data_IF_548537828675
#
_entry.id   IF_548537828675
#
_cell.length_a   1.000
_cell.length_b   1.000
_cell.length_c   1.000
_cell.angle_alpha   90.00
_cell.angle_beta   90.00
_cell.angle_gamma   90.00
#
_symmetry.space_group_name_H-M   'P 1'
#
loop_
_entity.id
_entity.type
_entity.pdbx_description
1 polymer ?
#
# COMPACT_ATOMS: atom_id res chain seq x y z
N UNK A 1 -5.78 7.00 -34.63
CA UNK A 1 -6.49 5.56 -34.69
C UNK A 1 -7.11 5.63 -33.18
N UNK A 2 -7.79 6.35 -32.85
CA UNK A 2 -8.11 6.44 -31.15
C UNK A 2 -8.47 5.22 -30.24
N UNK A 3 -7.72 4.92 -28.88
CA UNK A 3 -7.49 3.81 -28.52
C UNK A 3 -9.06 3.61 -27.52
N UNK A 4 -9.85 4.56 -27.85
CA UNK A 4 -11.68 4.32 -27.17
C UNK A 4 -12.61 3.05 -27.77
N UNK A 5 -11.59 2.05 -28.43
CA UNK A 5 -12.60 1.30 -29.47
C UNK A 5 -12.04 0.00 -28.04
N UNK A 6 -11.25 -0.10 -27.26
CA UNK A 6 -11.46 -1.50 -26.40
C UNK A 6 -12.39 -1.40 -25.49
N UNK A 7 -13.11 -0.15 -25.03
CA UNK A 7 -14.08 -0.35 -23.68
C UNK A 7 -15.18 0.10 -24.68
N UNK A 8 -15.93 -0.35 -25.33
CA UNK A 8 -17.67 -0.28 -25.48
C UNK A 8 -18.12 -0.47 -24.16
N UNK A 9 -18.99 1.04 -24.21
CA UNK A 9 -19.65 1.34 -22.63
C UNK A 9 -20.65 0.50 -23.06
N UNK A 10 -21.16 0.10 -21.60
CA UNK A 10 -22.26 -1.26 -21.47
C UNK A 10 -23.77 -1.10 -22.35
N UNK A 11 -24.37 -1.56 -23.45
CA UNK A 11 -25.32 -1.28 -23.84
C UNK A 11 -26.40 -1.32 -23.21
N UNK A 12 -27.69 -1.13 -23.15
CA UNK A 12 -28.89 -0.80 -22.35
C UNK A 12 -29.24 -2.19 -21.81
N UNK A 13 -28.85 -3.06 -22.23
CA UNK A 13 -29.29 -4.80 -21.82
C UNK A 13 -28.50 -5.21 -21.21
N UNK A 14 -27.17 -4.79 -21.12
CA UNK A 14 -25.98 -4.85 -19.97
C UNK A 14 -25.75 -4.14 -18.88
N UNK A 15 -26.35 -2.83 -18.79
CA UNK A 15 -26.72 -1.42 -17.94
C UNK A 15 -27.19 -2.52 -17.18
N UNK A 16 -29.06 -3.18 -17.68
CA UNK A 16 -30.06 -3.43 -16.79
C UNK A 16 -29.66 -5.10 -15.94
N UNK A 17 -28.78 -5.53 -16.86
CA UNK A 17 -28.07 -7.03 -16.20
C UNK A 17 -27.62 -6.44 -15.40
N UNK A 18 -26.51 -5.91 -15.31
CA UNK A 18 -25.76 -4.90 -14.37
C UNK A 18 -26.10 -4.40 -12.65
N UNK A 19 -27.91 -3.70 -13.27
CA UNK A 19 -28.03 -3.21 -12.23
C UNK A 19 -28.73 -4.04 -11.08
N UNK A 20 -29.35 -5.32 -12.12
CA UNK A 20 -30.21 -6.21 -11.36
C UNK A 20 -28.88 -6.67 -11.01
N UNK A 21 -27.84 -7.45 -11.28
CA UNK A 21 -26.96 -8.29 -10.59
C UNK A 21 -26.18 -7.36 -9.42
N UNK A 22 -26.18 -6.07 -9.21
CA UNK A 22 -26.02 -5.20 -8.49
C UNK A 22 -27.23 -5.20 -6.99
N UNK A 23 -28.22 -4.96 -7.78
CA UNK A 23 -29.60 -4.70 -6.40
C UNK A 23 -29.36 -6.49 -5.89
N UNK A 24 -29.96 -7.62 -6.40
CA UNK A 24 -29.46 -8.76 -5.95
C UNK A 24 -28.23 -9.33 -5.31
N UNK A 25 -26.82 -8.76 -5.55
CA UNK A 25 -26.13 -8.56 -4.61
C UNK A 25 -26.19 -7.86 -3.20
N UNK A 26 -26.57 -6.65 -3.31
CA UNK A 26 -27.11 -6.11 -2.53
C UNK A 26 -28.08 -6.58 -1.33
N UNK A 27 -28.56 -6.94 -1.94
CA UNK A 27 -29.94 -7.72 -1.24
C UNK A 27 -29.43 -8.89 -0.29
N UNK A 28 -28.61 -10.03 -1.38
CA UNK A 28 -27.80 -10.97 -0.19
C UNK A 28 -26.92 -10.67 0.82
N UNK A 29 -26.28 -9.35 0.66
CA UNK A 29 -25.74 -9.04 1.72
C UNK A 29 -25.80 -8.38 2.92
N UNK A 30 -27.36 -7.50 2.69
CA UNK A 30 -28.39 -7.07 3.72
C UNK A 30 -28.95 -8.54 3.86
N UNK A 31 -29.57 -9.49 3.35
CA UNK A 31 -29.97 -10.98 3.51
C UNK A 31 -28.94 -11.17 4.64
N UNK A 32 -27.19 -11.82 4.48
CA UNK A 32 -25.85 -11.73 5.60
C UNK A 32 -26.07 -11.11 6.78
N UNK A 33 -26.38 -10.12 6.73
CA UNK A 33 -26.02 -8.83 7.43
C UNK A 33 -27.18 -8.90 8.68
N UNK A 34 -28.57 -9.52 8.49
CA UNK A 34 -29.48 -9.37 8.77
C UNK A 34 -29.92 -10.47 9.29
N UNK A 35 -29.25 -11.94 8.87
CA UNK A 35 -29.10 -13.33 9.41
C UNK A 35 -27.97 -13.04 10.59
N UNK A 36 -26.67 -12.75 10.33
CA UNK A 36 -25.46 -12.17 11.19
C UNK A 36 -26.14 -11.49 12.47
N UNK A 37 -26.81 -10.17 12.25
CA UNK A 37 -27.93 -9.58 13.67
C UNK A 37 -28.94 -10.16 14.85
N UNK A 38 -29.39 -11.50 13.76
CA UNK A 38 -30.57 -12.09 14.56
C UNK A 38 -29.49 -13.35 15.26
N UNK A 39 -28.72 -13.77 14.55
CA UNK A 39 -27.90 -15.05 15.49
C UNK A 39 -27.30 -14.43 16.63
N UNK A 40 -26.20 -12.87 16.56
CA UNK A 40 -25.79 -12.40 17.52
C UNK A 40 -26.76 -12.08 19.03
N UNK A 41 -27.83 -11.75 18.38
CA UNK A 41 -29.19 -11.11 19.11
C UNK A 41 -29.51 -12.73 19.72
N UNK A 42 -30.05 -13.56 18.97
CA UNK A 42 -30.72 -14.99 19.92
C UNK A 42 -29.27 -15.86 20.51
N UNK A 43 -28.06 -15.75 20.46
CA UNK A 43 -26.96 -15.89 21.37
C UNK A 43 -26.66 -14.76 22.74
N UNK A 44 -27.83 -13.80 22.61
CA UNK A 44 -27.41 -12.66 23.65
C UNK A 44 -25.86 -11.94 23.83
N UNK A 45 -25.59 -12.02 22.13
CA UNK A 45 -24.28 -10.79 22.23
C UNK A 45 -24.80 -9.74 21.97
N UNK A 46 -26.05 -9.05 21.24
CA UNK A 46 -26.32 -8.05 21.95
C UNK A 46 -26.98 -7.57 22.84
N UNK A 47 -26.84 -7.87 23.83
CA UNK A 47 -27.00 -7.51 25.16
C UNK A 47 -26.37 -6.41 26.09
N UNK A 48 -27.02 -5.27 26.73
CA UNK A 48 -26.48 -4.47 27.01
C UNK A 48 -24.98 -4.36 28.06
N UNK A 49 -25.14 -5.60 28.91
CA UNK A 49 -24.41 -6.48 29.96
C UNK A 49 -22.92 -6.00 28.91
N UNK A 50 -23.05 -7.01 27.92
CA UNK A 50 -21.61 -7.43 27.52
C UNK A 50 -21.24 -5.80 26.36
N UNK A 51 -22.07 -5.07 25.94
CA UNK A 51 -21.64 -4.05 25.38
C UNK A 51 -21.21 -2.84 26.40
N UNK A 52 -21.74 -2.62 27.40
CA UNK A 52 -21.92 -1.86 28.91
C UNK A 52 -20.13 -1.12 28.83
N UNK A 53 -19.54 -1.96 29.15
CA UNK A 53 -17.86 -2.18 29.54
C UNK A 53 -16.92 -1.31 28.07
N UNK A 54 -17.35 -1.57 26.71
CA UNK A 54 -16.62 -1.25 25.72
C UNK A 54 -17.31 0.52 25.85
N UNK A 55 -18.88 1.13 26.32
CA UNK A 55 -19.12 2.20 26.36
C UNK A 55 -18.64 3.58 27.43
N UNK A 56 -17.60 2.30 28.48
CA UNK A 56 -17.20 2.90 30.03
C UNK A 56 -18.10 3.43 30.79
N UNK A 57 -19.30 2.61 30.47
CA UNK A 57 -20.42 2.30 31.84
C UNK A 57 -20.24 1.56 32.91
N UNK A 58 -20.33 1.46 34.19
CA UNK A 58 -20.55 0.86 34.98
C UNK A 58 -20.83 -0.59 35.57
N UNK A 59 -20.03 -1.77 35.05
CA UNK A 59 -20.53 -2.92 34.77
C UNK A 59 -20.38 -3.51 36.68
N UNK A 60 -20.98 -4.06 36.84
CA UNK A 60 -20.81 -4.70 38.60
C UNK A 60 -19.72 -5.28 38.53
N UNK A 61 -19.11 -5.26 39.76
CA UNK A 61 -17.67 -5.72 40.07
C UNK A 61 -16.96 -5.59 39.38
N UNK A 62 -16.68 -5.12 38.34
CA UNK A 62 -15.28 -4.98 37.22
C UNK A 62 -14.36 -3.87 37.09
N UNK A 63 -13.81 -4.13 38.46
CA UNK A 63 -12.31 -2.93 38.62
C UNK A 63 -11.32 -2.61 37.65
N UNK A 64 -11.49 -3.61 36.52
CA UNK A 64 -10.61 -3.20 35.24
C UNK A 64 -11.44 -2.14 34.56
N UNK A 65 -10.53 -1.39 33.76
CA UNK A 65 -11.39 -0.62 32.68
C UNK A 65 -10.26 -0.98 31.08
N UNK A 66 -11.55 -1.74 30.41
CA UNK A 66 -11.17 -2.26 29.41
C UNK A 66 -10.50 -1.74 28.40
N UNK A 67 -10.48 -0.24 28.24
CA UNK A 67 -9.82 0.89 27.16
C UNK A 67 -8.43 0.73 27.69
N UNK A 68 -8.50 1.32 29.14
CA UNK A 68 -6.89 1.65 30.18
C UNK A 68 -5.79 0.02 29.75
N UNK A 69 -7.01 -1.26 30.29
CA UNK A 69 -5.59 -1.64 30.67
C UNK A 69 -5.64 -3.47 29.28
N UNK A 70 -6.29 -3.30 28.32
CA UNK A 70 -6.20 -4.02 26.81
C UNK A 70 -6.03 -3.19 25.90
N UNK A 71 -7.16 -2.44 25.03
CA UNK A 71 -7.11 -1.95 24.18
C UNK A 71 -6.13 -0.93 23.82
N UNK A 72 -5.92 -0.16 24.73
CA UNK A 72 -5.10 1.36 24.52
C UNK A 72 -3.69 0.66 24.67
N UNK A 73 -3.48 0.04 25.20
CA UNK A 73 -1.71 -1.09 25.41
C UNK A 73 -1.74 -1.73 24.20
N UNK A 74 -2.77 -3.09 23.51
CA UNK A 74 -2.80 -3.28 22.57
C UNK A 74 -2.25 -2.59 21.66
N UNK A 75 -3.19 -1.25 21.54
CA UNK A 75 -3.00 -0.42 20.08
C UNK A 75 -1.29 -0.18 19.88
N UNK A 76 -0.78 0.87 21.03
CA UNK A 76 0.08 0.83 21.36
C UNK A 76 1.49 0.62 20.75
N UNK A 77 1.30 -1.08 21.05
CA UNK A 77 2.18 -2.56 21.14
C UNK A 77 2.12 -2.58 19.10
N UNK A 78 0.84 -2.37 18.62
CA UNK A 78 0.52 -2.48 17.49
C UNK A 78 1.12 -1.70 16.38
N UNK A 79 0.89 -0.49 17.25
CA UNK A 79 1.63 0.66 16.48
C UNK A 79 3.09 0.68 16.72
N UNK A 80 4.04 0.01 18.02
CA UNK A 80 5.33 0.21 18.30
C UNK A 80 5.55 -0.77 17.08
N UNK A 81 5.15 -2.02 16.90
CA UNK A 81 5.58 -3.26 16.10
C UNK A 81 5.12 -2.75 14.60
N UNK A 82 4.49 -1.99 14.13
CA UNK A 82 4.57 -1.41 13.19
C UNK A 82 5.50 -0.58 12.45
N UNK A 83 5.91 0.78 13.51
CA UNK A 83 6.36 1.90 12.90
C UNK A 83 8.24 1.26 12.91
N UNK A 84 7.98 0.65 13.92
CA UNK A 84 9.64 -0.19 14.27
C UNK A 84 10.00 -0.69 12.64
N UNK A 85 9.29 -1.66 12.11
CA UNK A 85 9.07 -2.57 10.50
C UNK A 85 9.12 -1.87 10.07
N UNK A 86 8.73 -0.95 9.58
CA UNK A 86 8.45 0.30 8.31
C UNK A 86 9.68 0.71 7.94
N UNK A 87 10.39 1.67 9.14
CA UNK A 87 11.29 1.91 9.22
C UNK A 87 12.78 1.03 8.51
N UNK A 88 12.15 -0.01 9.36
CA UNK A 88 13.62 -1.19 9.01
C UNK A 88 13.01 -1.95 7.68
N UNK A 89 12.15 -2.38 7.44
CA UNK A 89 11.52 -2.55 6.07
C UNK A 89 12.01 -1.52 4.77
N UNK A 90 11.72 -0.37 4.85
CA UNK A 90 12.32 1.06 4.20
C UNK A 90 13.99 1.03 4.05
N UNK A 91 14.68 0.80 5.47
CA UNK A 91 15.89 0.75 4.92
C UNK A 91 16.51 -0.57 4.36
N UNK A 92 16.02 -1.50 4.89
CA UNK A 92 16.40 -3.01 4.14
C UNK A 92 15.90 -2.77 2.19
N UNK A 93 14.55 -2.45 1.97
CA UNK A 93 14.21 -2.38 0.80
C UNK A 93 14.99 -1.19 0.18
N UNK A 94 15.11 -0.50 0.52
CA UNK A 94 16.28 0.62 -0.07
C UNK A 94 17.57 0.61 -0.05
N UNK A 95 18.21 -0.53 0.65
CA UNK A 95 19.88 -0.84 0.45
C UNK A 95 19.66 -2.55 -0.71
N UNK A 96 18.85 -3.12 -0.66
CA UNK A 96 18.51 -3.86 -1.46
C UNK A 96 18.17 -3.78 -2.77
N UNK A 97 17.47 -2.58 -2.79
CA UNK A 97 16.45 -2.43 -4.02
C UNK A 97 18.04 -1.76 -4.49
N UNK A 98 18.91 -0.95 -4.64
CA UNK A 98 19.87 -0.56 -4.78
C UNK A 98 21.01 -1.29 -5.13
N UNK A 99 21.32 -2.15 -4.48
CA UNK A 99 22.17 -3.31 -4.59
C UNK A 99 21.76 -4.73 -5.88
N UNK A 100 20.42 -4.32 -6.52
CA UNK A 100 19.73 -5.06 -7.83
C UNK A 100 19.86 -4.43 -8.92
N UNK A 101 20.03 -3.16 -8.41
CA UNK A 101 20.15 -2.62 -9.65
C UNK A 101 21.80 -2.08 -10.26
N UNK A 102 22.91 -2.50 -9.04
CA UNK A 102 24.23 -2.24 -9.25
C UNK A 102 24.70 -2.85 -10.78
N UNK A 103 25.77 -2.28 -10.92
CA UNK A 103 26.51 -2.86 -11.84
C UNK A 103 27.63 -3.95 -11.91
N UNK A 104 28.18 -4.17 -10.25
CA UNK A 104 28.98 -5.63 -9.73
C UNK A 104 27.62 -6.40 -9.95
N UNK A 105 28.23 -7.24 -11.07
CA UNK A 105 27.27 -8.61 -10.87
C UNK A 105 26.82 -9.57 -9.54
N UNK A 106 28.24 -9.86 -8.78
CA UNK A 106 28.06 -10.53 -7.48
C UNK A 106 26.82 -9.40 -6.72
N UNK A 107 27.34 -7.87 -6.41
CA UNK A 107 26.42 -7.58 -5.84
C UNK A 107 24.44 -7.76 -6.45
N UNK A 108 24.85 -7.76 -7.33
CA UNK A 108 23.28 -7.74 -8.21
C UNK A 108 22.64 -9.34 -7.44
N UNK A 109 23.56 -10.24 -8.23
CA UNK A 109 22.95 -11.54 -7.90
C UNK A 109 22.33 -11.72 -6.42
N UNK A 110 23.35 -11.57 -5.45
CA UNK A 110 23.60 -11.91 -4.38
C UNK A 110 21.84 -10.95 -4.23
N UNK A 111 21.85 -9.72 -3.60
CA UNK A 111 20.63 -8.72 -3.16
C UNK A 111 19.39 -9.38 -4.21
N UNK A 112 19.81 -9.90 -5.62
CA UNK A 112 18.60 -10.63 -6.35
C UNK A 112 18.22 -11.88 -5.52
N UNK A 113 18.82 -12.68 -5.06
CA UNK A 113 18.68 -14.05 -4.07
C UNK A 113 18.36 -13.62 -2.77
N UNK A 114 18.37 -12.54 -2.23
CA UNK A 114 18.01 -12.53 -0.74
C UNK A 114 16.51 -11.86 -1.03
N UNK A 115 15.77 -10.97 -2.17
CA UNK A 115 14.97 -10.31 -2.09
C UNK A 115 13.95 -11.36 -2.46
N UNK A 116 14.44 -12.33 -3.77
CA UNK A 116 13.22 -13.38 -4.03
C UNK A 116 13.36 -14.28 -3.30
N UNK A 117 14.35 -14.77 -2.01
CA UNK A 117 13.99 -15.81 -0.87
C UNK A 117 13.00 -15.30 0.25
N UNK A 118 13.49 -13.89 0.57
CA UNK A 118 12.18 -13.57 1.70
C UNK A 118 10.49 -12.87 1.12
N UNK A 119 10.65 -12.73 -0.39
CA UNK A 119 9.29 -12.39 -0.78
C UNK A 119 8.75 -14.10 -1.20
N UNK A 120 9.20 -15.15 -1.29
CA UNK A 120 8.61 -16.28 -1.19
C UNK A 120 8.32 -17.00 -0.21
N UNK A 121 8.66 -16.67 1.31
CA UNK A 121 8.63 -17.40 2.17
C UNK A 121 7.19 -16.29 2.99
N UNK A 122 6.40 -17.12 3.49
CA UNK A 122 5.43 -16.62 4.07
C UNK A 122 5.38 -15.36 5.24
N UNK A 123 5.39 -14.53 5.58
CA UNK A 123 5.94 -13.94 6.58
C UNK A 123 5.25 -14.41 8.40
N UNK A 124 4.64 -15.18 8.31
CA UNK A 124 4.18 -16.11 9.75
C UNK A 124 5.01 -16.60 9.58
N UNK A 125 5.93 -17.52 8.62
CA UNK A 125 6.87 -18.71 8.92
C UNK A 125 7.80 -17.84 9.13
N UNK A 126 8.26 -16.50 8.60
CA UNK A 126 9.88 -16.09 9.09
C UNK A 126 9.66 -15.59 10.63
N UNK A 127 8.21 -15.17 11.21
CA UNK A 127 7.84 -14.72 12.53
C UNK A 127 8.13 -15.54 13.77
N UNK A 128 7.80 -17.06 13.14
CA UNK A 128 8.36 -18.17 14.08
C UNK A 128 9.41 -18.77 13.88
N UNK A 129 9.72 -18.65 12.81
CA UNK A 129 11.50 -18.74 12.53
C UNK A 129 12.06 -17.86 12.98
N UNK A 130 11.75 -16.64 13.86
CA UNK A 130 12.61 -15.87 14.19
C UNK A 130 12.29 -16.22 16.16
N UNK A 131 11.35 -15.97 16.04
CA UNK A 131 11.07 -16.15 17.38
C UNK A 131 11.41 -17.92 18.25
N UNK A 132 11.23 -18.74 17.42
CA UNK A 132 12.15 -19.84 18.46
C UNK A 132 13.72 -19.49 18.10
N UNK A 133 14.04 -19.47 16.71
CA UNK A 133 15.74 -18.96 17.12
C UNK A 133 16.13 -17.94 17.80
N UNK A 134 15.33 -17.21 18.09
CA UNK A 134 15.98 -16.10 19.50
C UNK A 134 15.37 -16.23 21.05
N UNK A 135 14.34 -17.08 20.97
CA UNK A 135 14.00 -18.26 22.33
C UNK A 135 15.33 -19.22 22.65
N UNK A 136 15.59 -20.16 21.42
CA UNK A 136 16.23 -21.32 22.06
C UNK A 136 17.58 -20.65 22.09
N UNK A 137 18.25 -19.74 21.58
CA UNK A 137 19.72 -18.61 21.25
C UNK A 137 19.66 -18.20 22.76
N UNK A 138 18.40 -17.65 23.98
CA UNK A 138 18.25 -16.61 24.60
C UNK A 138 18.82 -15.09 23.98
N UNK A 139 19.05 -14.50 22.78
CA UNK A 139 18.86 -13.38 22.48
C UNK A 139 18.41 -12.42 23.00
N UNK A 140 17.64 -12.16 23.38
CA UNK A 140 16.17 -11.39 23.38
C UNK A 140 15.79 -11.86 25.10
N UNK A 141 15.60 -11.27 25.79
CA UNK A 141 14.43 -11.58 27.32
C UNK A 141 13.35 -11.77 26.72
N UNK A 142 12.72 -12.63 27.35
CA UNK A 142 11.44 -13.07 27.23
C UNK A 142 10.18 -12.43 27.03
N UNK A 143 10.33 -11.18 27.49
CA UNK A 143 9.24 -9.95 27.23
C UNK A 143 9.39 -9.05 25.45
N UNK A 144 10.93 -9.13 25.39
CA UNK A 144 10.94 -8.13 23.92
C UNK A 144 11.15 -9.57 22.94
N UNK A 145 11.33 -10.62 22.91
CA UNK A 145 11.36 -11.77 22.48
C UNK A 145 10.42 -11.98 21.18
N UNK A 146 8.81 -11.61 21.76
CA UNK A 146 7.86 -12.05 20.45
C UNK A 146 7.90 -10.55 19.62
N UNK A 147 7.97 -9.12 20.26
CA UNK A 147 8.36 -8.16 19.08
C UNK A 147 9.52 -8.11 18.40
N UNK A 148 10.36 -8.65 18.52
CA UNK A 148 11.86 -8.87 17.60
C UNK A 148 11.53 -9.52 16.80
N UNK A 149 10.60 -10.57 17.22
CA UNK A 149 10.48 -11.71 15.88
C UNK A 149 9.46 -11.09 14.92
N UNK A 150 8.35 -10.40 15.70
CA UNK A 150 7.30 -9.83 14.56
C UNK A 150 8.33 -8.61 13.89
N UNK A 151 8.94 -8.10 14.52
CA UNK A 151 9.72 -7.10 13.82
C UNK A 151 10.45 -7.31 12.53
N UNK A 152 11.16 -8.47 12.90
CA UNK A 152 12.29 -9.26 12.09
C UNK A 152 11.44 -9.75 10.59
N UNK A 153 10.66 -10.87 11.07
CA UNK A 153 9.63 -11.14 9.60
C UNK A 153 9.39 -10.04 8.91
N UNK A 154 8.47 -9.13 9.59
CA UNK A 154 7.52 -8.06 8.70
C UNK A 154 8.77 -7.29 8.15
N UNK A 155 10.31 -6.79 8.60
CA UNK A 155 11.14 -6.11 8.02
C UNK A 155 12.09 -7.20 6.83
N UNK A 156 12.18 -8.36 7.13
CA UNK A 156 12.66 -9.32 5.69
C UNK A 156 11.57 -9.27 4.43
N UNK A 157 10.24 -9.41 5.29
CA UNK A 157 9.06 -9.63 3.64
C UNK A 157 9.34 -8.46 3.27
N UNK A 158 8.66 -7.51 4.31
CA UNK A 158 8.06 -5.83 3.51
C UNK A 158 9.17 -4.85 3.08
N UNK A 159 10.26 -5.29 3.26
CA UNK A 159 11.65 -4.98 3.02
C UNK A 159 11.96 -5.49 1.92
N UNK A 160 11.65 -6.65 1.45
CA UNK A 160 12.33 -7.60 -0.10
C UNK A 160 10.74 -6.56 -0.99
N UNK A 161 10.03 -6.45 -0.69
CA UNK A 161 8.09 -5.89 -1.36
C UNK A 161 9.12 -4.77 -2.08
N UNK A 162 9.24 -3.97 -0.84
CA UNK A 162 9.92 -2.47 -1.24
C UNK A 162 11.08 -2.58 -2.26
N UNK A 163 12.13 -3.01 -1.99
CA UNK A 163 12.87 -3.44 -2.99
C UNK A 163 12.61 -3.84 -4.25
N UNK A 164 12.12 -4.52 -4.71
CA UNK A 164 10.93 -4.98 -5.79
C UNK A 164 10.45 -4.02 -6.27
N UNK A 165 9.49 -2.64 -5.56
CA UNK A 165 9.17 -2.08 -5.70
C UNK A 165 10.13 -0.84 -6.40
N UNK A 166 11.01 -0.10 -5.71
CA UNK A 166 12.17 0.58 -6.48
C UNK A 166 12.64 0.11 -7.55
N UNK A 167 12.38 -1.25 -7.76
CA UNK A 167 13.50 -1.79 -8.84
C UNK A 167 12.69 -2.05 -10.36
N UNK A 168 11.44 -2.12 -10.00
CA UNK A 168 10.42 -1.65 -11.14
C UNK A 168 9.70 -0.40 -11.47
N UNK A 169 10.13 -0.06 -10.28
CA UNK A 169 9.65 1.66 -10.50
C UNK A 169 11.01 2.41 -11.15
N UNK A 170 12.15 2.04 -11.22
CA UNK A 170 12.87 2.44 -12.39
C UNK A 170 13.42 1.69 -13.07
N UNK A 171 12.83 0.38 -13.72
CA UNK A 171 12.74 -0.32 -14.80
C UNK A 171 11.05 0.53 -15.78
N UNK A 172 10.30 1.03 -14.97
CA UNK A 172 9.13 1.37 -15.46
C UNK A 172 9.23 2.57 -16.33
N UNK A 173 10.60 3.79 -15.62
CA UNK A 173 10.84 5.23 -16.21
C UNK A 173 11.17 5.15 -17.96
N UNK A 174 11.00 5.82 -18.59
CA UNK A 174 11.56 6.01 -20.09
C UNK A 174 13.07 5.90 -20.21
N UNK A 175 13.10 5.53 -21.53
CA UNK A 175 14.73 4.79 -21.40
C UNK A 175 15.73 6.32 -21.89
N UNK A 176 14.86 7.42 -22.45
CA UNK A 176 15.73 8.30 -23.08
C UNK A 176 15.86 9.31 -21.32
N UNK A 177 15.39 8.82 -20.27
CA UNK A 177 16.14 9.43 -18.91
C UNK A 177 17.48 8.64 -18.61
N UNK A 178 17.77 7.47 -18.87
CA UNK A 178 19.02 6.68 -18.85
C UNK A 178 19.83 7.60 -20.05
N UNK A 179 19.59 7.51 -21.33
CA UNK A 179 20.60 8.38 -22.61
C UNK A 179 21.02 9.33 -22.49
N UNK A 180 19.83 10.42 -21.69
CA UNK A 180 20.26 11.98 -21.01
C UNK A 180 21.74 12.02 -20.62
N UNK A 181 21.13 11.22 -19.11
CA UNK A 181 21.92 10.83 -18.50
C UNK A 181 23.89 10.70 -18.77
N UNK A 182 23.86 10.04 -19.42
CA UNK A 182 24.73 9.00 -20.14
C UNK A 182 25.59 10.06 -21.04
N UNK A 183 24.46 11.00 -21.87
CA UNK A 183 24.85 11.80 -23.04
C UNK A 183 25.95 12.41 -22.27
N UNK A 184 25.44 13.40 -21.09
CA UNK A 184 26.19 14.29 -20.59
C UNK A 184 26.91 14.15 -19.58
N UNK A 185 28.30 12.63 -19.74
CA UNK A 185 28.65 12.41 -18.89
C UNK A 185 28.85 11.54 -17.43
N UNK A 186 27.29 11.34 -17.39
CA UNK A 186 27.34 10.62 -16.09
C UNK A 186 27.52 8.80 -15.96
N UNK A 187 27.84 8.64 -14.97
CA UNK A 187 27.92 7.35 -14.90
C UNK A 187 26.84 6.36 -15.09
N UNK A 188 26.54 5.41 -15.40
CA UNK A 188 25.46 4.55 -15.01
C UNK A 188 24.44 4.72 -13.21
N UNK A 189 25.99 4.86 -12.41
CA UNK A 189 25.98 4.54 -10.56
C UNK A 189 25.40 6.05 -10.68
N UNK A 190 25.68 7.40 -11.24
CA UNK A 190 25.78 8.59 -10.96
C UNK A 190 24.01 8.90 -11.75
N UNK A 191 23.52 8.58 -12.79
CA UNK A 191 22.39 8.35 -13.21
C UNK A 191 21.41 7.81 -12.50
N UNK A 192 21.26 6.72 -12.31
CA UNK A 192 20.69 5.66 -11.02
C UNK A 192 20.69 6.67 -10.07
N UNK A 193 21.81 7.69 -9.36
CA UNK A 193 21.03 7.93 -7.88
C UNK A 193 20.64 9.16 -8.37
N UNK A 194 20.87 10.34 -9.23
CA UNK A 194 20.66 11.32 -9.36
C UNK A 194 19.27 11.64 -10.03
N UNK A 195 18.77 10.82 -10.97
CA UNK A 195 18.09 11.14 -12.17
C UNK A 195 16.61 10.08 -11.73
N UNK A 196 17.43 8.91 -12.25
CA UNK A 196 16.16 7.67 -11.93
C UNK A 196 15.41 7.43 -10.63
N UNK A 197 16.60 7.24 -9.47
CA UNK A 197 16.07 7.11 -8.05
C UNK A 197 14.82 7.99 -7.55
N UNK A 198 15.32 9.18 -7.56
CA UNK A 198 14.56 10.12 -7.05
C UNK A 198 12.39 10.29 -7.80
N UNK A 199 12.91 10.07 -9.32
CA UNK A 199 11.50 9.74 -10.46
C UNK A 199 11.09 8.79 -9.77
N UNK A 200 11.97 7.68 -10.01
CA UNK A 200 10.95 6.08 -9.38
C UNK A 200 10.11 5.72 -7.93
N UNK A 201 11.17 7.13 -7.13
CA UNK A 201 10.19 6.60 -5.76
C UNK A 201 9.19 7.74 -5.71
N UNK A 202 9.50 8.73 -6.60
CA UNK A 202 8.29 8.98 -6.43
C UNK A 202 6.61 8.56 -6.96
N UNK A 203 7.02 7.89 -8.37
CA UNK A 203 6.21 7.29 -9.18
C UNK A 203 5.92 6.19 -8.41
N UNK A 204 6.33 5.65 -7.39
CA UNK A 204 5.93 4.10 -6.58
C UNK A 204 5.47 5.08 -5.09
N UNK A 205 5.38 6.10 -4.75
CA UNK A 205 4.97 6.26 -4.15
C UNK A 205 3.36 6.02 -2.95
N UNK A 206 2.06 5.82 -4.55
CA UNK A 206 1.09 5.39 -3.78
C UNK A 206 1.70 3.43 -3.23
N UNK A 207 2.14 2.64 -4.35
CA UNK A 207 2.54 1.66 -3.68
C UNK A 207 2.92 1.39 -2.05
N UNK A 208 4.08 1.86 -2.44
CA UNK A 208 4.97 2.26 -1.03
C UNK A 208 3.91 2.74 0.17
N UNK A 209 2.87 3.63 0.20
CA UNK A 209 1.82 3.90 1.20
C UNK A 209 0.64 2.67 1.42
N UNK A 210 0.66 1.94 0.39
CA UNK A 210 -0.21 0.82 0.43
C UNK A 210 0.24 -0.30 0.91
N UNK A 211 1.87 -0.33 1.31
CA UNK A 211 2.94 -1.33 1.96
C UNK A 211 2.74 -1.08 3.23
N UNK A 212 2.60 0.46 3.61
CA UNK A 212 2.35 0.40 5.32
C UNK A 212 1.12 0.06 6.03
N UNK A 213 0.05 -0.12 5.36
CA UNK A 213 -1.19 -0.22 5.58
C UNK A 213 -0.88 -1.95 5.43
N UNK A 214 -0.26 -2.40 4.44
CA UNK A 214 -0.48 -3.91 4.90
C UNK A 214 0.64 -4.31 6.14
N UNK A 215 1.66 -3.30 6.52
CA UNK A 215 2.63 -4.19 7.32
C UNK A 215 1.93 -3.56 9.03
N UNK A 216 0.76 -2.53 9.08
CA UNK A 216 0.08 -2.38 10.13
C UNK A 216 -0.77 -3.87 10.30
N UNK A 217 -1.56 -4.40 9.44
CA UNK A 217 -2.54 -5.47 9.16
C UNK A 217 -1.43 -6.79 9.90
N UNK A 218 -0.42 -6.70 9.23
CA UNK A 218 0.50 -7.95 9.22
C UNK A 218 0.77 -8.14 10.97
N UNK A 219 1.07 -7.06 11.91
CA UNK A 219 1.12 -7.37 13.09
C UNK A 219 0.25 -8.05 13.87
N UNK A 220 -0.72 -8.16 13.20
CA UNK A 220 -1.71 -9.03 14.02
C UNK A 220 -1.32 -10.60 13.79
N UNK A 221 -0.79 -10.83 13.16
CA UNK A 221 0.09 -12.17 12.84
C UNK A 221 0.77 -12.52 14.46
N UNK A 222 1.46 -11.48 14.74
CA UNK A 222 2.25 -11.49 15.81
C UNK A 222 1.35 -12.07 17.44
N UNK A 223 -0.04 -12.64 17.09
CA UNK A 223 -0.63 -13.03 18.21
C UNK A 223 -0.42 -14.52 18.55
N UNK A 224 -0.13 -14.83 17.15
CA UNK A 224 0.38 -16.39 17.02
C UNK A 224 1.69 -17.08 17.73
N UNK A 225 2.71 -15.64 17.69
CA UNK A 225 3.77 -15.78 18.20
C UNK A 225 3.73 -15.21 19.95
N UNK A 226 2.46 -14.94 20.59
CA UNK A 226 2.65 -14.48 22.01
C UNK A 226 2.60 -13.28 21.93
N UNK A 227 2.69 -12.10 20.90
CA UNK A 227 2.62 -11.13 21.20
C UNK A 227 1.62 -10.56 20.93
N UNK A 228 1.73 -9.26 22.08
CA UNK A 228 0.46 -8.94 23.17
C UNK A 228 0.24 -7.31 22.31
N UNK A 229 -0.64 -7.47 21.28
CA UNK A 229 -1.06 -6.52 20.41
C UNK A 229 -2.59 -6.56 20.02
N UNK A 230 -3.09 -5.17 19.47
CA UNK A 230 -4.44 -5.07 19.69
C UNK A 230 -5.25 -6.27 19.72
N UNK A 231 -4.99 -7.27 18.45
CA UNK A 231 -6.32 -8.42 18.10
C UNK A 231 -5.95 -9.45 19.17
N UNK A 232 -4.61 -9.72 20.02
CA UNK A 232 -4.85 -10.55 21.07
C UNK A 232 -5.70 -10.55 22.45
N UNK A 233 -5.75 -8.99 22.15
CA UNK A 233 -6.88 -8.58 23.73
C UNK A 233 -8.25 -9.39 23.39
N UNK A 234 -8.89 -9.81 22.10
CA UNK A 234 -9.81 -9.95 21.97
C UNK A 234 -10.38 -11.09 22.98
N UNK A 235 -9.54 -12.29 23.20
CA UNK A 235 -9.17 -13.42 23.55
C UNK A 235 -8.99 -13.31 25.33
N UNK A 236 -8.42 -12.23 25.64
CA UNK A 236 -7.91 -12.25 27.23
C UNK A 236 -9.56 -11.19 27.68
N UNK A 237 -10.01 -10.62 26.95
CA UNK A 237 -11.62 -9.81 27.56
C UNK A 237 -12.40 -11.06 26.94
N UNK A 238 -12.32 -12.21 26.37
CA UNK A 238 -13.52 -12.97 25.71
C UNK A 238 -13.09 -14.03 27.16
N UNK A 239 -12.46 -14.55 27.22
CA UNK A 239 -11.69 -15.51 28.79
C UNK A 239 -12.04 -14.88 30.18
N UNK A 240 -12.19 -13.90 30.31
CA UNK A 240 -12.23 -13.00 31.23
C UNK A 240 -13.83 -12.90 31.62
N UNK A 241 -14.63 -12.15 30.24
CA UNK A 241 -16.10 -11.71 30.96
C UNK A 241 -16.88 -12.01 29.81
N UNK A 242 -17.01 -13.05 29.17
CA UNK A 242 -17.43 -13.87 28.31
C UNK A 242 -17.56 -13.38 27.01
N UNK A 243 -16.94 -12.26 26.48
CA UNK A 243 -17.36 -10.80 25.57
C UNK A 243 -16.63 -10.97 24.79
N UNK A 244 -16.06 -12.40 23.98
CA UNK A 244 -15.17 -12.46 22.52
C UNK A 244 -16.14 -11.90 21.37
N UNK A 245 -17.00 -12.12 21.25
CA UNK A 245 -18.05 -11.45 19.81
C UNK A 245 -17.75 -9.55 19.91
N UNK A 246 -18.73 -9.15 21.03
CA UNK A 246 -18.27 -7.70 21.10
C UNK A 246 -16.77 -7.50 21.10
N UNK A 247 -16.21 -8.16 22.03
CA UNK A 247 -14.59 -7.48 21.72
C UNK A 247 -13.79 -7.62 20.04
N UNK A 248 -13.76 -8.74 19.64
CA UNK A 248 -13.39 -9.09 18.14
C UNK A 248 -14.19 -7.66 17.54
N UNK A 249 -15.72 -7.58 17.73
CA UNK A 249 -15.77 -6.34 16.29
C UNK A 249 -15.54 -4.87 16.95
N UNK A 250 -15.21 -4.22 17.94
CA UNK A 250 -15.03 -3.33 18.70
C UNK A 250 -13.22 -3.53 18.25
N UNK A 251 -12.64 -4.35 18.17
CA UNK A 251 -10.83 -4.30 17.77
C UNK A 251 -10.83 -4.31 16.26
N UNK A 252 -11.82 -4.68 15.57
CA UNK A 252 -12.23 -4.65 14.34
C UNK A 252 -12.45 -3.26 13.82
N UNK A 253 -13.36 -2.59 14.20
CA UNK A 253 -13.35 -1.02 14.10
C UNK A 253 -12.53 0.37 14.39
N UNK A 254 -11.66 -0.51 15.60
CA UNK A 254 -9.99 0.32 15.87
C UNK A 254 -9.36 -0.24 14.73
N UNK A 255 -9.18 -0.98 14.29
CA UNK A 255 -8.75 -1.43 13.18
C UNK A 255 -8.67 -0.83 11.91
N UNK A 256 -10.05 -0.44 11.25
CA UNK A 256 -10.61 0.24 10.14
C UNK A 256 -10.22 1.58 10.49
N UNK A 257 -10.50 1.89 11.62
CA UNK A 257 -9.80 3.35 11.95
C UNK A 257 -8.55 3.50 11.70
N UNK A 258 -7.73 2.75 12.63
CA UNK A 258 -6.22 3.39 12.06
C UNK A 258 -5.96 3.06 11.15
N UNK A 259 -6.00 2.25 10.46
CA UNK A 259 -5.72 1.91 8.35
C UNK A 259 -6.33 2.85 7.77
N UNK A 260 -7.38 3.67 7.94
CA UNK A 260 -8.19 4.50 7.40
C UNK A 260 -7.07 5.92 7.89
N UNK A 261 -7.13 6.26 8.49
CA UNK A 261 -6.01 6.97 9.75
C UNK A 261 -4.31 7.19 8.87
N UNK A 262 -4.29 5.98 9.04
CA UNK A 262 -2.98 6.00 8.43
C UNK A 262 -2.62 6.10 6.74
N UNK A 263 -3.81 5.34 5.98
CA UNK A 263 -4.37 5.53 4.88
C UNK A 263 -4.17 7.03 3.90
N UNK A 264 -4.99 8.06 4.92
CA UNK A 264 -5.41 8.98 4.90
C UNK A 264 -3.85 10.53 5.14
N UNK A 265 -3.38 10.08 6.47
CA UNK A 265 -2.24 10.73 6.46
C UNK A 265 -1.18 10.42 5.28
N UNK A 266 -1.30 8.93 5.01
CA UNK A 266 -0.14 8.38 3.66
C UNK A 266 -0.34 9.26 2.58
N UNK A 267 -1.65 9.49 2.03
CA UNK A 267 -2.18 10.12 0.70
C UNK A 267 -1.72 11.40 0.91
N UNK A 268 -2.00 11.99 2.04
CA UNK A 268 -1.53 13.44 2.65
C UNK A 268 -0.12 14.09 2.26
N UNK A 269 0.67 13.25 3.06
CA UNK A 269 2.06 12.98 2.47
C UNK A 269 2.70 13.08 1.04
N UNK A 270 1.90 11.92 0.58
CA UNK A 270 1.91 11.60 -0.75
C UNK A 270 1.71 12.83 -1.70
N UNK A 271 0.37 13.85 -2.04
CA UNK A 271 -0.19 14.96 -2.23
C UNK A 271 1.11 15.51 -2.08
N UNK A 272 1.78 15.98 -0.75
CA UNK A 272 2.76 17.00 -0.46
C UNK A 272 4.12 17.32 -0.94
N UNK A 273 4.63 15.95 -1.50
CA UNK A 273 5.29 15.17 -1.87
C UNK A 273 5.77 15.51 -3.53
N UNK A 274 4.38 15.32 -4.18
CA UNK A 274 4.22 15.36 -5.48
C UNK A 274 4.04 16.76 -5.88
N UNK A 275 3.40 17.35 -5.30
CA UNK A 275 3.67 18.98 -5.49
C UNK A 275 4.73 19.84 -5.16
N UNK A 276 5.60 19.06 -4.56
CA UNK A 276 7.35 20.13 -4.52
C UNK A 276 8.09 18.99 -5.80
N UNK A 277 7.71 18.01 -6.26
CA UNK A 277 8.57 17.72 -7.52
C UNK A 277 8.39 18.29 -8.74
N UNK A 278 6.93 18.97 -8.48
CA UNK A 278 6.78 20.09 -9.81
C UNK A 278 7.27 21.28 -9.46
N UNK A 279 8.95 21.28 -9.82
CA UNK A 279 9.32 22.46 -10.71
C UNK A 279 9.01 23.36 -11.00
N UNK A 280 8.17 24.16 -11.31
CA UNK A 280 7.70 25.07 -12.58
C UNK A 280 9.02 25.62 -12.81
N UNK A 281 9.32 24.91 -13.94
CA UNK A 281 10.71 25.59 -14.65
C UNK A 281 10.07 26.85 -15.32
N UNK A 282 10.52 27.94 -14.88
CA UNK A 282 9.65 29.58 -14.93
C UNK A 282 10.31 29.65 -16.07
N UNK A 283 9.35 30.18 -16.93
CA UNK A 283 8.70 30.50 -18.65
C UNK A 283 9.96 31.75 -18.60
N UNK A 284 11.11 31.26 -18.83
CA UNK A 284 12.00 32.12 -19.41
C UNK A 284 12.49 31.65 -20.73
N UNK A 285 11.76 32.73 -22.31
CA UNK A 285 11.68 32.74 -23.31
C UNK A 285 12.22 31.32 -24.11
N UNK A 286 11.59 30.50 -24.80
CA UNK A 286 12.02 30.04 -26.28
C UNK A 286 11.36 28.87 -25.99
N UNK A 287 10.31 28.46 -26.34
CA UNK A 287 9.68 26.71 -27.14
C UNK A 287 9.97 25.83 -26.02
N UNK A 288 8.96 25.69 -25.07
CA UNK A 288 9.05 24.68 -23.77
C UNK A 288 8.27 23.64 -24.30
N UNK A 289 8.45 22.53 -25.11
CA UNK A 289 7.63 21.05 -25.01
C UNK A 289 7.41 20.59 -23.78
N UNK A 290 5.94 20.63 -23.82
CA UNK A 290 5.47 20.37 -22.15
C UNK A 290 5.68 18.51 -21.97
N UNK A 291 6.90 18.54 -21.20
CA UNK A 291 6.84 17.08 -20.35
C UNK A 291 5.42 16.55 -19.92
N UNK A 292 4.72 15.64 -20.42
CA UNK A 292 3.44 15.38 -20.27
C UNK A 292 3.79 13.94 -19.64
N UNK A 293 3.83 14.35 -18.31
CA UNK A 293 3.43 13.12 -17.14
C UNK A 293 2.04 12.19 -17.57
N UNK A 294 2.14 11.26 -17.97
CA UNK A 294 0.46 10.38 -18.04
C UNK A 294 -0.07 10.44 -16.85
N UNK A 295 -1.15 10.89 -16.78
CA UNK A 295 -2.33 11.06 -15.40
C UNK A 295 -3.20 12.11 -15.66
N UNK A 296 -4.17 11.77 -15.64
CA UNK A 296 -5.34 12.71 -16.26
C UNK A 296 -5.45 13.76 -16.91
N UNK A 297 -5.60 13.67 -18.33
CA UNK A 297 -6.30 14.56 -19.50
C UNK A 297 -7.27 14.47 -19.61
N UNK A 298 -7.79 15.25 -19.28
CA UNK A 298 -9.41 15.94 -19.37
C UNK A 298 -9.20 16.16 -20.70
N UNK A 299 -9.98 14.97 -21.89
CA UNK A 299 -10.16 16.06 -23.24
C UNK A 299 -10.85 16.91 -23.02
N UNK A 300 -10.87 17.68 -22.76
CA UNK A 300 -11.89 18.83 -23.21
C UNK A 300 -11.41 20.02 -23.32
N UNK A 301 -11.70 20.96 -24.76
CA UNK A 301 -10.95 21.97 -24.88
C UNK A 301 -9.77 21.76 -25.82
N UNK A 302 -9.22 21.04 -27.21
CA UNK A 302 -8.68 21.58 -28.08
C UNK A 302 -9.45 21.88 -29.58
N UNK A 303 -10.55 22.89 -29.44
CA UNK A 303 -10.57 23.83 -30.79
C UNK A 303 -9.63 24.22 -31.42
N UNK A 304 -9.38 23.44 -32.51
CA UNK A 304 -8.50 23.57 -34.17
C UNK A 304 -9.32 24.98 -34.07
N UNK A 305 -8.62 26.07 -34.41
CA UNK A 305 -9.20 27.21 -35.27
C UNK A 305 -8.54 26.83 -36.66
N UNK A 306 -9.35 26.62 -37.29
CA UNK A 306 -9.31 26.69 -38.72
C UNK A 306 -8.35 27.96 -39.76
N UNK A 307 -7.26 27.97 -40.06
CA UNK A 307 -6.38 28.99 -40.64
C UNK A 307 -6.76 28.08 -42.06
N UNK A 308 -7.28 28.73 -42.72
CA UNK A 308 -7.53 28.21 -44.13
C UNK A 308 -6.11 28.66 -45.07
N UNK A 309 -5.37 27.48 -45.12
CA UNK A 309 -4.15 27.37 -46.06
C UNK A 309 -4.90 27.17 -47.40
N UNK A 310 -4.81 28.09 -48.45
CA UNK A 310 -4.75 28.30 -49.43
C UNK A 310 -4.32 27.58 -50.09
N UNK A 311 -3.78 26.30 -50.83
CA UNK A 311 -2.84 26.04 -51.63
C UNK A 311 -3.33 25.95 -53.01
N UNK A 312 -3.05 26.55 -53.87
CA UNK A 312 -3.68 26.72 -55.15
C UNK A 312 -2.90 26.15 -55.71
N UNK A 313 -3.29 24.74 -56.59
CA UNK A 313 -2.67 23.65 -57.36
C UNK A 313 -3.22 24.52 -58.33
N UNK A 314 -2.55 24.68 -59.29
CA UNK A 314 -2.08 25.11 -60.99
C UNK A 314 -1.91 23.82 -61.53
N UNK A 315 -3.29 23.92 -62.32
CA UNK A 315 -3.60 22.50 -63.23
C UNK A 315 -3.09 22.44 -64.36
N UNK A 316 -1.47 22.37 -64.82
CA UNK A 316 -0.46 22.65 -65.90
C UNK A 316 0.82 21.66 -65.96
N UNK A 317 0.48 20.49 -66.11
CA UNK A 317 1.82 19.40 -67.27
C UNK A 317 1.51 17.92 -67.01
N UNK A 318 0.42 17.58 -67.57
CA UNK A 318 0.05 16.11 -67.48
C UNK A 318 0.54 16.54 -69.54
N UNK A 319 1.55 16.24 -69.72
CA UNK A 319 1.87 15.35 -71.41
C UNK A 319 3.48 15.05 -71.56
N UNK A 320 3.61 14.30 -71.96
CA UNK A 320 4.95 13.80 -72.18
C UNK A 320 6.21 13.11 -71.30
N UNK A 321 5.84 11.53 -71.43
CA UNK A 321 7.03 10.87 -72.13
C UNK A 321 6.50 8.86 -71.48
N UNK A 322 6.16 8.59 -72.52
CA UNK A 322 6.47 6.64 -72.98
C UNK A 322 7.08 6.59 -71.90
#
# INVERSE_FOLDING_TARGET
MSASVLFDAPGPKARARYRLAGILGGLLILAFLVFALFQLGSKGNLTYDKWAMFLGLEVNDIDANVWIDYLIPGLLNTLKAAVISIVLAGIFGFLFGIGRMSQITVIRVFCGVVVEFFRSVPVLVMMLGAFYFYSFNNIFVADVNPLAAVVTGLTLYNGSVVAELLRSGVGSLPKGQSEAGLAIGLTRGQTLRAIQLPQAVTAMLPALVGQLVVVLKDTALGQIITYNELLTNYQRIGSTWGNIVPAMIVIAAMYIVINYALTSLAAYVERRLRQRGRVTIGAGGGGAVPLVVAGDVELSEFEVGGEDLDIDLDPGEADSRR
#
